data_IF_696669957314
#
_entry.id   IF_696669957314
#
_cell.length_a   1.000
_cell.length_b   1.000
_cell.length_c   1.000
_cell.angle_alpha   90.00
_cell.angle_beta   90.00
_cell.angle_gamma   90.00
#
_symmetry.space_group_name_H-M   'P 1'
#
loop_
_entity.id
_entity.type
_entity.pdbx_description
1 polymer ?
#
# COMPACT_ATOMS: atom_id res chain seq x y z
N UNK A 1 -34.11 14.94 -12.24
CA UNK A 1 -33.11 14.63 -12.85
C UNK A 1 -31.92 15.32 -12.38
N UNK A 2 -30.43 14.54 -12.53
CA UNK A 2 -29.59 14.55 -11.31
C UNK A 2 -29.14 15.70 -12.20
N UNK A 3 -28.73 16.35 -10.59
CA UNK A 3 -27.63 17.56 -11.50
C UNK A 3 -26.01 16.88 -11.31
N UNK A 4 -25.57 16.86 -12.47
CA UNK A 4 -24.21 16.68 -12.41
C UNK A 4 -22.84 17.28 -11.43
N UNK A 5 -23.16 18.29 -11.27
CA UNK A 5 -22.25 18.77 -10.64
C UNK A 5 -23.04 18.54 -8.93
N UNK A 6 -23.92 18.42 -9.26
CA UNK A 6 -23.84 17.31 -7.43
C UNK A 6 -23.56 16.43 -7.07
N UNK A 7 -23.51 15.18 -8.31
CA UNK A 7 -22.71 14.10 -8.42
C UNK A 7 -21.39 14.60 -8.34
N UNK A 8 -21.23 14.52 -9.01
CA UNK A 8 -19.26 15.11 -8.82
C UNK A 8 -18.91 15.81 -7.75
N UNK A 9 -19.28 16.21 -7.14
CA UNK A 9 -19.57 17.00 -5.50
C UNK A 9 -19.95 15.56 -4.38
N UNK A 10 -20.96 15.14 -4.83
CA UNK A 10 -20.74 13.70 -3.41
C UNK A 10 -19.93 12.25 -4.55
N UNK A 11 -19.46 12.72 -4.96
CA UNK A 11 -18.31 11.33 -4.89
C UNK A 11 -17.25 11.85 -4.06
N UNK A 12 -17.99 11.99 -3.19
CA UNK A 12 -16.83 11.35 -1.68
C UNK A 12 -17.25 9.59 -1.46
N UNK A 13 -15.99 9.73 -1.44
CA UNK A 13 -15.31 8.18 -1.74
C UNK A 13 -16.41 7.77 -0.34
N UNK A 14 -17.16 6.43 -0.36
CA UNK A 14 -17.60 6.18 0.85
C UNK A 14 -16.49 5.46 1.82
N UNK A 15 -16.89 4.68 2.24
CA UNK A 15 -16.13 4.01 3.72
C UNK A 15 -15.23 3.14 2.73
N UNK A 16 -13.96 3.51 3.79
CA UNK A 16 -12.84 2.19 3.04
C UNK A 16 -13.14 0.93 3.47
N UNK A 17 -12.95 -0.16 2.47
CA UNK A 17 -12.89 -1.34 2.44
C UNK A 17 -12.13 -1.87 2.02
N UNK A 18 -11.27 -1.81 0.91
CA UNK A 18 -10.36 -2.56 0.70
C UNK A 18 -9.00 -1.88 0.08
N UNK A 19 -8.11 -2.40 -0.05
CA UNK A 19 -6.58 -1.80 -0.58
C UNK A 19 -6.60 -2.22 -2.00
N UNK A 20 -5.73 -0.90 -3.02
CA UNK A 20 -5.38 -1.41 -4.12
C UNK A 20 -3.86 -1.29 -3.96
N UNK A 21 -3.08 -2.28 -4.56
CA UNK A 21 -1.60 -2.59 -4.48
C UNK A 21 -1.09 -2.38 -5.94
N UNK A 22 -0.04 -1.22 -5.89
CA UNK A 22 0.88 -1.28 -7.38
C UNK A 22 1.69 -1.30 -7.29
N UNK A 23 2.89 -2.12 -7.54
CA UNK A 23 3.97 -2.22 -7.33
C UNK A 23 4.73 -1.29 -8.93
N UNK A 24 5.68 -0.88 -8.85
CA UNK A 24 6.29 -0.48 -9.64
C UNK A 24 7.08 -1.15 -10.43
N UNK A 25 7.56 -1.94 -10.12
CA UNK A 25 8.11 -3.61 -10.27
C UNK A 25 8.32 -4.29 -9.62
N UNK A 26 7.67 -5.50 -10.83
CA UNK A 26 7.05 -6.94 -9.74
C UNK A 26 7.85 -7.79 -9.84
N UNK A 27 9.01 -7.46 -10.69
CA UNK A 27 9.96 -8.81 -10.94
C UNK A 27 12.02 -7.37 -10.19
N UNK A 28 12.63 -7.87 -9.31
CA UNK A 28 13.91 -7.39 -8.93
C UNK A 28 14.81 -8.44 -8.69
N UNK A 29 15.63 -8.00 -8.82
CA UNK A 29 17.30 -8.97 -8.64
C UNK A 29 17.36 -9.46 -7.35
N UNK A 30 17.85 -10.54 -7.12
CA UNK A 30 18.58 -11.17 -6.26
C UNK A 30 19.67 -10.53 -5.60
N UNK A 31 20.11 -10.62 -4.38
CA UNK A 31 22.08 -10.27 -4.22
C UNK A 31 22.21 -8.87 -4.58
N UNK A 32 21.27 -8.12 -5.12
CA UNK A 32 22.12 -7.09 -5.79
C UNK A 32 21.08 -5.30 -5.08
N UNK A 33 20.24 -5.94 -3.65
CA UNK A 33 19.36 -4.89 -2.77
C UNK A 33 18.82 -4.06 -3.87
N UNK A 34 18.25 -4.72 -5.28
CA UNK A 34 17.26 -3.98 -5.70
C UNK A 34 16.12 -3.90 -5.25
N UNK A 35 15.22 -2.39 -5.48
CA UNK A 35 14.23 -2.44 -4.81
C UNK A 35 13.12 -2.48 -5.69
N UNK A 36 11.67 -2.63 -5.02
CA UNK A 36 10.70 -2.15 -5.57
C UNK A 36 9.44 -1.49 -4.75
N UNK A 37 8.87 -0.54 -4.92
CA UNK A 37 7.94 0.16 -4.28
C UNK A 37 6.73 0.60 -4.75
N UNK A 38 5.57 0.04 -3.56
CA UNK A 38 4.51 -0.72 -3.70
C UNK A 38 3.64 0.36 -3.34
N UNK A 39 2.70 0.89 -4.20
CA UNK A 39 1.61 2.18 -4.10
C UNK A 39 0.61 1.33 -3.05
N UNK A 40 -0.13 1.51 -2.00
CA UNK A 40 -0.62 0.98 -1.33
C UNK A 40 -2.33 2.09 -1.23
N UNK A 41 -3.29 1.60 -1.98
CA UNK A 41 -4.29 2.93 -1.68
C UNK A 41 -5.54 2.40 -1.42
N UNK A 42 -6.72 2.84 0.05
CA UNK A 42 -7.22 2.82 0.50
C UNK A 42 -8.21 3.14 -0.57
N UNK A 43 -9.22 1.84 -0.91
CA UNK A 43 -10.35 2.00 -1.54
C UNK A 43 -11.94 1.94 -0.71
N UNK A 44 -12.58 2.54 -1.26
CA UNK A 44 -14.29 2.46 -0.97
C UNK A 44 -14.76 1.26 -1.69
N UNK A 45 -15.71 0.41 -1.70
CA UNK A 45 -16.52 -0.29 -2.09
C UNK A 45 -16.46 -0.45 -3.71
N UNK A 46 -16.87 0.64 -4.13
CA UNK A 46 -17.09 0.98 -5.50
C UNK A 46 -15.33 1.02 -6.39
N UNK A 47 -14.24 0.82 -5.81
CA UNK A 47 -13.22 1.31 -6.32
C UNK A 47 -12.62 2.45 -6.57
N UNK A 48 -12.94 3.50 -5.47
CA UNK A 48 -12.90 4.83 -5.59
C UNK A 48 -12.15 5.05 -4.33
N UNK A 49 -10.86 5.62 -4.56
CA UNK A 49 -9.97 6.29 -3.51
C UNK A 49 -10.72 7.14 -2.64
N UNK A 50 -10.43 6.42 -1.42
CA UNK A 50 -10.70 6.97 0.33
C UNK A 50 -9.50 8.13 0.43
N UNK A 51 -10.16 9.67 -0.12
CA UNK A 51 -8.74 10.64 -0.32
C UNK A 51 -8.24 11.31 1.64
N UNK A 52 -9.39 10.89 2.74
CA UNK A 52 -9.10 11.24 3.70
C UNK A 52 -9.13 10.24 4.63
N UNK A 53 -8.80 9.31 4.03
CA UNK A 53 -8.56 7.74 4.92
C UNK A 53 -7.46 7.97 5.97
N UNK A 54 -7.06 7.50 6.76
CA UNK A 54 -6.26 7.41 7.70
C UNK A 54 -5.81 6.48 8.94
N UNK A 55 -6.37 5.23 8.08
CA UNK A 55 -6.08 3.91 8.19
C UNK A 55 -5.00 3.51 8.57
N UNK A 56 -4.70 2.76 9.93
CA UNK A 56 -3.62 2.16 10.16
C UNK A 56 -3.44 0.94 9.44
N UNK A 57 -2.29 1.05 8.73
CA UNK A 57 -1.85 -0.05 8.25
C UNK A 57 -0.67 -1.13 8.28
N UNK A 58 -1.48 -2.47 8.10
CA UNK A 58 -0.01 -3.12 8.54
C UNK A 58 0.54 -3.66 7.33
N UNK A 59 1.66 -4.37 7.23
CA UNK A 59 2.45 -4.78 5.85
C UNK A 59 3.53 -6.03 6.55
N UNK A 60 3.38 -7.22 5.89
CA UNK A 60 3.75 -7.69 6.16
C UNK A 60 4.43 -8.59 4.97
N UNK A 61 5.46 -9.24 4.96
CA UNK A 61 6.35 -9.43 4.19
C UNK A 61 6.99 -11.36 4.05
N UNK A 62 6.41 -11.97 3.55
CA UNK A 62 6.62 -13.49 3.27
C UNK A 62 7.61 -14.07 2.12
N UNK A 63 8.86 -14.28 2.15
CA UNK A 63 9.89 -14.74 1.08
C UNK A 63 11.03 -14.02 1.15
N UNK A 64 11.58 -14.30 -0.04
CA UNK A 64 13.05 -13.73 0.27
C UNK A 64 13.62 -12.05 0.25
N UNK A 65 13.00 -11.47 0.99
CA UNK A 65 13.16 -9.98 0.57
C UNK A 65 12.80 -9.64 2.42
N UNK A 66 12.70 -8.16 2.21
CA UNK A 66 12.56 -7.66 3.45
C UNK A 66 11.96 -5.92 3.23
N UNK A 67 10.79 -6.06 4.03
CA UNK A 67 10.50 -4.26 4.26
C UNK A 67 11.59 -3.34 4.82
N UNK A 68 12.41 -2.22 4.21
CA UNK A 68 12.82 -1.24 4.15
C UNK A 68 12.47 -0.27 4.63
N UNK A 69 11.39 0.19 4.56
CA UNK A 69 10.60 1.51 4.73
C UNK A 69 9.06 1.86 4.85
N UNK A 70 8.36 2.31 5.40
CA UNK A 70 7.09 2.80 4.85
C UNK A 70 6.90 4.35 4.70
N UNK A 71 6.43 4.90 4.13
CA UNK A 71 6.39 6.26 3.74
C UNK A 71 4.68 6.87 3.00
N UNK A 72 4.12 7.45 4.37
CA UNK A 72 2.95 7.95 3.42
C UNK A 72 2.98 9.76 3.35
N UNK A 73 3.95 9.97 3.50
CA UNK A 73 4.01 11.39 2.47
C UNK A 73 3.78 12.63 3.78
N UNK A 74 3.03 12.10 5.07
CA UNK A 74 2.77 13.16 5.75
C UNK A 74 3.65 13.83 6.79
N UNK A 75 4.23 15.06 7.01
CA UNK A 75 5.41 15.79 7.40
C UNK A 75 4.92 15.41 9.11
N UNK A 76 4.33 15.52 9.60
CA UNK A 76 3.66 15.38 11.04
C UNK A 76 3.60 13.84 11.08
N UNK A 77 3.74 13.05 10.36
CA UNK A 77 3.80 11.63 11.16
C UNK A 77 4.80 10.96 11.92
N UNK A 78 5.01 10.83 13.22
CA UNK A 78 6.69 10.40 13.39
C UNK A 78 6.77 9.06 14.18
N UNK A 79 6.10 8.24 13.34
CA UNK A 79 6.40 6.92 12.92
C UNK A 79 7.62 6.47 12.05
N UNK A 80 8.73 5.53 12.55
CA UNK A 80 9.41 4.99 12.13
C UNK A 80 9.46 4.43 11.21
N UNK A 81 10.04 5.20 10.06
CA UNK A 81 9.76 4.48 8.40
C UNK A 81 10.21 3.09 8.05
N UNK A 82 11.16 2.34 9.37
CA UNK A 82 11.26 1.16 9.30
C UNK A 82 10.66 0.11 10.12
N UNK A 83 9.24 0.74 10.37
CA UNK A 83 7.54 0.16 10.99
C UNK A 83 7.96 -0.55 10.14
N UNK A 84 6.83 -1.73 10.20
CA UNK A 84 5.77 -2.63 9.49
C UNK A 84 4.35 -2.00 9.73
N UNK A 85 3.91 -1.25 10.15
CA UNK A 85 2.82 -0.42 10.19
C UNK A 85 2.78 1.40 10.41
N UNK A 86 2.00 1.92 9.38
CA UNK A 86 1.82 3.26 9.78
C UNK A 86 0.34 3.74 9.15
N UNK A 87 0.18 5.01 8.98
CA UNK A 87 -1.34 5.09 8.77
C UNK A 87 -1.22 5.94 7.77
N UNK A 88 -2.18 5.80 7.00
CA UNK A 88 -2.25 6.08 5.92
C UNK A 88 -2.29 7.43 5.60
N UNK A 89 -2.53 8.30 4.46
CA UNK A 89 -1.97 9.88 4.04
C UNK A 89 -2.67 9.85 3.04
N UNK A 90 -3.77 10.73 2.57
CA UNK A 90 -4.83 10.91 1.65
C UNK A 90 -5.30 9.79 1.31
N UNK A 91 -5.32 8.69 2.14
CA UNK A 91 -5.69 7.33 1.42
C UNK A 91 -4.34 6.40 0.81
N UNK A 92 -3.34 6.69 1.01
CA UNK A 92 -2.40 6.25 0.87
C UNK A 92 -1.29 5.56 1.41
N UNK A 93 -0.15 5.14 0.82
CA UNK A 93 0.77 4.80 1.68
C UNK A 93 1.79 4.19 0.71
N UNK A 94 3.19 4.46 0.87
CA UNK A 94 4.29 3.29 0.07
C UNK A 94 4.72 2.48 1.00
N UNK A 95 5.17 1.48 0.61
CA UNK A 95 6.40 0.44 0.63
C UNK A 95 7.10 0.12 -0.24
N UNK A 96 8.78 0.24 0.37
CA UNK A 96 9.92 -0.17 -0.07
C UNK A 96 10.12 -1.37 0.20
N UNK A 97 10.10 -2.36 -0.44
CA UNK A 97 10.62 -3.70 -0.61
C UNK A 97 12.35 -3.82 -1.01
N UNK A 98 13.17 -4.34 -0.37
CA UNK A 98 14.49 -4.37 -0.46
C UNK A 98 14.73 -6.21 -1.02
N UNK A 99 14.85 -6.84 -2.16
CA UNK A 99 15.45 -7.80 -2.46
C UNK A 99 16.49 -8.76 -1.40
N UNK A 100 16.21 -10.03 -1.29
CA UNK A 100 17.40 -10.73 -0.35
C UNK A 100 18.25 -11.27 -1.75
N UNK A 101 19.35 -11.93 -0.49
CA UNK A 101 20.19 -12.78 -1.37
C UNK A 101 19.71 -13.72 -1.90
N UNK A 102 18.23 -14.59 -1.85
CA UNK A 102 17.78 -15.95 -2.46
C UNK A 102 17.04 -15.31 -3.44
N UNK A 103 16.67 -16.01 -4.42
CA UNK A 103 15.24 -16.06 -5.23
C UNK A 103 14.34 -16.75 -5.04
N UNK A 104 13.18 -16.22 -5.73
CA UNK A 104 11.85 -16.91 -5.31
C UNK A 104 10.78 -15.88 -5.65
N UNK A 105 9.68 -16.42 -4.67
CA UNK A 105 8.46 -15.20 -5.07
C UNK A 105 8.54 -15.11 -3.76
N UNK A 106 8.14 -13.61 -3.76
CA UNK A 106 8.02 -12.37 -1.79
C UNK A 106 6.52 -12.25 -2.52
N UNK A 107 6.05 -12.06 -1.19
CA UNK A 107 4.06 -11.54 -1.19
C UNK A 107 4.74 -11.03 -0.04
N UNK A 108 3.91 -9.62 -0.32
CA UNK A 108 3.58 -8.92 0.49
C UNK A 108 2.32 -8.07 0.95
N UNK A 109 1.54 -8.38 2.04
CA UNK A 109 0.00 -8.44 2.90
C UNK A 109 0.04 -7.00 3.44
N UNK A 110 -1.07 -7.00 3.34
CA UNK A 110 -1.79 -5.19 3.40
C UNK A 110 -2.63 -5.81 4.35
N UNK A 111 -2.99 -5.62 5.97
CA UNK A 111 -4.06 -5.24 6.29
C UNK A 111 -4.25 -4.39 7.44
N UNK A 112 -5.80 -4.39 7.76
CA UNK A 112 -6.03 -3.27 8.35
C UNK A 112 -7.18 -2.92 9.20
N UNK A 113 -8.07 -2.73 10.42
CA UNK A 113 -8.70 -2.88 10.86
C UNK A 113 -9.99 -3.56 10.38
N UNK A 114 -10.79 -3.01 9.41
CA UNK A 114 -11.93 -3.91 9.05
C UNK A 114 -11.90 -4.31 7.43
N UNK A 115 -10.49 -3.61 6.87
CA UNK A 115 -10.92 -3.74 5.61
C UNK A 115 -10.28 -5.42 5.29
N UNK A 116 -10.67 -5.76 4.12
CA UNK A 116 -10.19 -7.15 3.13
C UNK A 116 -8.41 -6.78 3.37
N UNK A 117 -7.75 -7.82 3.71
CA UNK A 117 -6.58 -8.25 3.37
C UNK A 117 -6.44 -8.07 2.34
N UNK A 118 -5.30 -7.74 1.49
CA UNK A 118 -4.76 -7.59 -0.02
C UNK A 118 -3.70 -7.98 -0.21
N UNK A 119 -3.08 -8.83 -0.99
CA UNK A 119 -1.50 -8.87 -1.52
C UNK A 119 -1.31 -8.65 -2.69
N UNK A 120 0.30 -9.23 -2.78
CA UNK A 120 0.40 -8.95 -4.13
C UNK A 120 2.04 -9.60 -4.27
N UNK A 121 2.41 -9.97 -5.12
CA UNK A 121 3.35 -11.10 -5.32
C UNK A 121 4.40 -10.28 -6.21
N UNK A 122 5.81 -10.87 -5.62
CA UNK A 122 7.23 -9.72 -6.85
C UNK A 122 8.09 -10.99 -6.22
N UNK A 123 8.65 -11.54 -7.64
CA UNK A 123 9.72 -12.00 -8.02
C UNK A 123 10.77 -11.60 -7.91
N UNK A 124 11.63 -12.57 -6.85
CA UNK A 124 13.01 -12.61 -6.87
C UNK A 124 14.25 -12.96 -7.64
N UNK A 125 14.55 -12.26 -8.51
CA UNK A 125 15.34 -13.41 -9.83
C UNK A 125 16.43 -13.75 -9.57
#
# INVERSE_FOLDING_TARGET
ANNPLAQQVIKTAGEPKKFKLTADRKAIKAGGKDLSYITIEVLDENGNLCPRAANLIFVEIKGPGKLIALCNGDPTDHTSFASNYMRAFNGKLVATIESGEETGELELVVSGGFLKKESLKIMIE
#
